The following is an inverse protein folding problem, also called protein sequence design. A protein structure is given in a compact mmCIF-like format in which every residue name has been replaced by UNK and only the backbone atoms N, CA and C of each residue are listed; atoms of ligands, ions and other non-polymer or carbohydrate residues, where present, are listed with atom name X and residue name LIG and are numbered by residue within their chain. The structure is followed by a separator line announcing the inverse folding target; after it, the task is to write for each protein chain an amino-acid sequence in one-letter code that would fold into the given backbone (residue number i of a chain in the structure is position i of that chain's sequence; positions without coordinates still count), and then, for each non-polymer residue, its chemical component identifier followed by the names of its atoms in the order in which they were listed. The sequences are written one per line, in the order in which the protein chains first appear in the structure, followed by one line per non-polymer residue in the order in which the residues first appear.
data_IF_376500404105
#
_entry.id   IF_376500404105
#
_cell.length_a   1.000
_cell.length_b   1.000
_cell.length_c   1.000
_cell.angle_alpha   90.00
_cell.angle_beta   90.00
_cell.angle_gamma   90.00
#
_symmetry.space_group_name_H-M   'P 1'
#
loop_
_entity.id
_entity.type
_entity.pdbx_description
1 polymer ?
#
# COMPACT_ATOMS: atom_id res chain seq x y z
N UNK A 1 7.95 -8.80 -1.80
CA UNK A 1 6.69 -9.14 -2.73
C UNK A 1 5.68 -9.22 -1.82
N UNK A 2 5.43 -10.45 -1.01
CA UNK A 2 3.93 -10.92 -0.36
C UNK A 2 3.25 -9.89 0.58
N UNK A 3 4.29 -8.77 1.48
CA UNK A 3 3.37 -8.00 2.07
C UNK A 3 3.44 -6.76 1.62
N UNK A 4 4.16 -6.38 0.50
CA UNK A 4 4.01 -5.19 -0.34
C UNK A 4 2.25 -5.35 -1.32
N UNK A 5 2.34 -6.65 -2.00
CA UNK A 5 1.41 -6.85 -2.32
C UNK A 5 -0.49 -6.78 -1.57
N UNK A 6 0.00 -7.43 -0.25
CA UNK A 6 -1.46 -7.42 0.70
C UNK A 6 -1.31 -5.94 1.31
N UNK A 7 -0.39 -5.24 1.26
CA UNK A 7 -0.61 -3.50 1.56
C UNK A 7 -1.20 -2.88 0.39
N UNK A 8 -0.94 -3.21 -0.48
CA UNK A 8 -1.29 -2.27 -1.82
C UNK A 8 -2.46 -2.86 -1.89
N UNK A 9 -2.82 -3.87 -1.70
CA UNK A 9 -4.64 -4.84 -2.12
C UNK A 9 -5.77 -3.81 -0.90
N UNK A 10 -4.98 -3.99 0.24
CA UNK A 10 -5.52 -3.61 1.11
C UNK A 10 -6.03 -2.19 1.13
N UNK A 11 -5.32 -1.07 0.74
CA UNK A 11 -5.40 -0.11 0.85
C UNK A 11 -6.31 0.18 -0.39
N UNK A 12 -6.10 -0.32 -1.42
CA UNK A 12 -6.98 -0.25 -2.85
C UNK A 12 -8.69 -0.80 -2.33
N UNK A 13 -8.41 -1.73 -1.82
CA UNK A 13 -9.58 -2.00 -0.89
C UNK A 13 -10.24 -1.13 0.29
N UNK A 14 -9.46 0.00 0.62
CA UNK A 14 -9.86 0.85 1.30
C UNK A 14 -10.41 2.31 0.79
N UNK A 15 -10.40 2.21 -0.66
CA UNK A 15 -10.68 3.03 -1.28
C UNK A 15 -9.70 4.46 -1.48
N UNK A 16 -8.12 3.87 -1.31
CA UNK A 16 -7.23 4.41 -1.54
C UNK A 16 -6.39 4.37 -2.90
N UNK A 17 -7.51 4.74 -3.71
CA UNK A 17 -6.59 4.52 -5.47
C UNK A 17 -5.54 4.64 -5.66
N UNK A 18 -5.73 5.99 -5.29
CA UNK A 18 -4.10 6.99 -6.17
C UNK A 18 -3.03 5.86 -5.19
N UNK A 19 -2.96 6.17 -3.57
CA UNK A 19 -1.78 6.18 -2.73
C UNK A 19 -1.39 3.87 -2.81
N UNK A 20 -2.57 3.48 -2.98
CA UNK A 20 -2.36 2.21 -3.35
C UNK A 20 -1.27 1.94 -4.20
N UNK A 21 -0.66 2.03 -5.23
CA UNK A 21 0.43 1.78 -6.24
C UNK A 21 1.71 2.34 -5.61
N UNK A 22 1.87 3.16 -4.41
CA UNK A 22 2.91 3.39 -4.05
C UNK A 22 3.39 2.15 -2.96
N UNK A 23 2.56 1.24 -2.89
CA UNK A 23 3.13 0.25 -2.05
C UNK A 23 4.25 -0.90 -2.72
N UNK A 24 3.43 -0.76 -4.57
CA UNK A 24 4.41 -1.99 -5.28
C UNK A 24 5.57 -0.91 -5.79
N UNK A 25 5.45 -0.24 -5.96
CA UNK A 25 6.45 1.09 -6.88
C UNK A 25 7.90 0.61 -6.51
N UNK A 26 8.00 0.87 -5.43
CA UNK A 26 9.69 0.72 -4.91
C UNK A 26 10.25 -1.00 -5.48
N UNK A 27 9.48 -1.91 -4.70
CA UNK A 27 9.36 -3.41 -5.13
C UNK A 27 9.31 -3.78 -6.84
N UNK A 28 8.91 -2.54 -7.21
CA UNK A 28 8.56 -2.65 -9.12
C UNK A 28 10.04 -2.22 -9.68
N UNK A 29 10.62 -0.83 -9.28
CA UNK A 29 11.72 -0.26 -10.07
C UNK A 29 13.05 -1.16 -9.85
N UNK A 30 12.60 -2.01 -8.91
CA UNK A 30 13.68 -3.03 -8.46
C UNK A 30 13.89 -4.75 -9.13
N UNK A 31 13.12 -4.56 -9.90
CA UNK A 31 12.78 -6.12 -10.95
C UNK A 31 13.25 -6.16 -12.28
N UNK A 32 13.68 -6.74 -12.74
CA UNK A 32 13.73 -7.28 -14.01
C UNK A 32 12.90 -7.11 -15.08
N UNK A 33 12.98 -6.00 -16.00
CA UNK A 33 11.61 -5.76 -16.85
C UNK A 33 11.78 -7.13 -17.79
N UNK A 34 10.37 -7.45 -17.87
CA UNK A 34 9.70 -8.50 -18.44
C UNK A 34 10.07 -9.83 -18.05
N UNK A 35 9.43 -9.52 -16.70
CA UNK A 35 9.22 -10.77 -16.30
C UNK A 35 8.01 -10.89 -15.58
N UNK A 36 7.45 -12.10 -15.39
CA UNK A 36 5.85 -11.58 -14.43
C UNK A 36 5.54 -11.21 -13.60
N UNK A 37 6.49 -10.92 -12.44
CA UNK A 37 6.16 -10.14 -11.41
C UNK A 37 6.73 -8.65 -12.12
N UNK A 38 7.08 -8.42 -12.55
CA UNK A 38 7.27 -7.00 -13.34
C UNK A 38 5.90 -6.50 -13.85
N UNK A 39 5.75 -7.50 -14.44
CA UNK A 39 4.22 -7.05 -15.70
C UNK A 39 3.02 -6.77 -14.39
N UNK A 40 3.06 -7.73 -13.23
CA UNK A 40 2.19 -8.23 -12.31
C UNK A 40 1.79 -6.62 -11.74
N UNK A 41 3.08 -6.21 -11.17
CA UNK A 41 3.29 -5.19 -10.40
C UNK A 41 3.02 -3.85 -11.25
N UNK A 42 3.30 -3.71 -12.22
CA UNK A 42 3.32 -2.65 -13.22
C UNK A 42 1.73 -2.64 -13.56
N UNK A 43 1.18 -3.44 -13.88
CA UNK A 43 -0.07 -3.88 -13.83
C UNK A 43 -0.93 -3.35 -13.38
N UNK A 44 -1.06 -3.45 -11.90
CA UNK A 44 -1.40 -3.21 -11.00
C UNK A 44 -1.13 -1.72 -10.44
N UNK A 45 -0.16 -1.53 -10.74
CA UNK A 45 0.06 0.17 -10.54
C UNK A 45 -0.76 0.85 -11.68
N UNK A 46 -0.68 0.18 -12.76
CA UNK A 46 -1.75 1.34 -14.06
C UNK A 46 -3.12 0.77 -13.53
N UNK A 47 -3.59 -0.50 -12.98
CA UNK A 47 -4.82 -0.67 -12.93
C UNK A 47 -5.50 0.42 -11.80
N UNK A 48 -4.89 0.71 -10.44
CA UNK A 48 -5.49 1.29 -8.97
C UNK A 48 -5.29 2.86 -10.08
N UNK A 49 -4.32 3.70 -10.80
CA UNK A 49 -3.88 4.66 -11.26
C UNK A 49 -5.53 4.91 -12.20
N UNK A 50 -5.76 3.87 -13.21
CA UNK A 50 -6.85 3.66 -14.15
C UNK A 50 -8.48 3.97 -13.43
N UNK A 51 -8.30 3.40 -12.33
CA UNK A 51 -9.84 3.09 -11.05
C UNK A 51 -9.45 5.15 -10.48
N UNK A 52 -8.48 5.16 -10.16
CA UNK A 52 -8.54 6.63 -9.61
C UNK A 52 -8.88 7.50 -10.81
N UNK A 53 -8.40 7.60 -11.76
CA UNK A 53 -8.73 8.42 -13.40
C UNK A 53 -10.32 8.66 -13.28
N UNK A 54 -11.04 7.38 -13.45
CA UNK A 54 -11.95 6.81 -13.42
C UNK A 54 -13.28 7.58 -12.43
N UNK A 55 -12.76 7.35 -10.86
CA UNK A 55 -13.46 8.44 -10.32
C UNK A 55 -13.56 9.65 -10.48
N UNK A 56 -11.93 10.52 -10.48
CA UNK A 56 -11.97 11.93 -10.98
C UNK A 56 -12.68 12.34 -12.44
N UNK A 57 -13.86 11.36 -12.95
CA UNK A 57 -14.37 11.61 -14.17
C UNK A 57 -12.59 12.35 -15.32
N UNK A 58 -11.99 11.30 -14.67
CA UNK A 58 -10.68 11.60 -16.35
C UNK A 58 -10.77 10.44 -17.25
N UNK A 59 -11.67 10.40 -18.11
CA UNK A 59 -12.48 9.64 -19.05
C UNK A 59 -11.21 8.77 -19.78
N UNK A 60 -10.44 9.89 -20.23
CA UNK A 60 -9.47 9.46 -21.32
C UNK A 60 -8.48 8.52 -21.25
N UNK A 61 -7.70 9.47 -19.30
CA UNK A 61 -7.00 8.87 -18.87
C UNK A 61 -7.22 7.59 -18.48
N UNK A 62 -8.51 7.13 -17.73
CA UNK A 62 -8.78 6.16 -17.27
C UNK A 62 -8.89 4.95 -18.63
N UNK A 63 -9.51 5.34 -19.94
CA UNK A 63 -8.93 4.19 -20.68
C UNK A 63 -7.77 3.57 -21.24
N UNK A 64 -6.73 5.07 -21.12
CA UNK A 64 -5.44 4.94 -21.87
C UNK A 64 -4.91 3.93 -21.18
N UNK A 65 -4.91 3.88 -19.33
CA UNK A 65 -4.25 3.66 -18.15
C UNK A 65 -4.70 1.79 -18.32
N UNK A 66 -5.87 1.74 -18.71
CA UNK A 66 -6.69 0.51 -18.21
C UNK A 66 -6.31 -0.34 -19.74
N UNK A 67 -5.85 0.17 -21.17
CA UNK A 67 -5.31 -0.62 -22.28
C UNK A 67 -4.36 -0.92 -21.85
N UNK A 68 -3.22 0.04 -21.36
CA UNK A 68 -2.03 0.00 -20.77
C UNK A 68 -1.90 -1.47 -19.75
N UNK A 69 -2.72 -1.49 -18.65
CA UNK A 69 -2.84 -2.46 -17.60
C UNK A 69 -3.32 -3.29 -18.19
N UNK A 70 -4.04 -3.50 -19.18
CA UNK A 70 -4.14 -4.66 -19.54
C UNK A 70 -3.32 -5.32 -20.68
N UNK A 71 -2.48 -4.59 -21.12
CA UNK A 71 -1.58 -5.42 -21.86
C UNK A 71 -0.28 -5.62 -20.83
N UNK A 72 0.06 -5.18 -19.81
CA UNK A 72 1.32 -5.99 -18.77
C UNK A 72 0.31 -7.18 -17.93
N UNK A 73 -1.12 -7.68 -18.18
CA UNK A 73 -1.87 -8.75 -17.47
C UNK A 73 -2.16 -9.66 -18.62
N UNK A 74 -1.76 -9.36 -20.00
CA UNK A 74 -2.12 -10.43 -20.64
C UNK A 74 -1.96 -11.41 -21.31
N UNK A 75 -0.68 -11.84 -20.72
CA UNK A 75 0.30 -13.46 -21.12
C UNK A 75 0.85 -13.97 -19.28
N UNK A 76 -0.38 -13.02 -18.51
CA UNK A 76 -0.04 -14.06 -16.84
C UNK A 76 -1.41 -14.88 -16.66
N UNK A 77 -0.84 -15.56 -16.18
CA UNK A 77 -2.21 -16.98 -15.59
C UNK A 77 -2.87 -15.85 -14.84
N UNK A 78 -4.44 -16.74 -14.88
CA UNK A 78 -5.61 -16.73 -14.44
C UNK A 78 -5.62 -15.40 -12.80
N UNK A 79 -4.07 -16.68 -12.10
CA UNK A 79 -4.07 -16.23 -10.68
C UNK A 79 -2.54 -16.11 -10.28
N UNK A 80 -1.61 -15.17 -10.15
CA UNK A 80 -0.17 -15.12 -9.87
C UNK A 80 -0.06 -14.18 -8.76
N UNK A 81 1.19 -15.11 -8.37
CA UNK A 81 1.52 -14.52 -6.25
C UNK A 81 0.30 -14.68 -5.69
N UNK A 82 -1.01 -15.01 -5.94
CA UNK A 82 -1.92 -15.24 -5.24
C UNK A 82 -2.87 -14.12 -5.65
N UNK A 83 -2.95 -13.20 -6.53
CA UNK A 83 -3.49 -12.10 -7.11
C UNK A 83 -4.66 -12.53 -7.96
N UNK A 84 -5.81 -12.46 -8.08
CA UNK A 84 -6.66 -12.78 -9.33
C UNK A 84 -6.55 -11.58 -10.10
N UNK A 85 -5.92 -12.34 -11.23
CA UNK A 85 -5.62 -11.33 -12.12
C UNK A 85 -6.50 -11.88 -13.13
N UNK A 86 -7.59 -12.46 -13.46
CA UNK A 86 -9.08 -12.50 -13.88
C UNK A 86 -9.93 -11.58 -13.94
N UNK A 87 -10.18 -11.45 -12.81
CA UNK A 87 -11.19 -10.10 -12.35
C UNK A 87 -10.39 -8.79 -12.39
N UNK A 88 -9.05 -9.01 -12.29
CA UNK A 88 -8.69 -7.14 -13.11
C UNK A 88 -8.52 -7.23 -14.37
N UNK A 89 -8.31 -7.92 -15.21
CA UNK A 89 -8.26 -7.83 -16.35
C UNK A 89 -10.11 -8.55 -17.37
N UNK A 90 -10.68 -8.53 -16.15
CA UNK A 90 -12.47 -8.27 -16.90
C UNK A 90 -12.57 -7.08 -16.29
N UNK A 91 -12.14 -6.47 -15.06
CA UNK A 91 -12.90 -4.95 -14.94
C UNK A 91 -12.03 -4.06 -16.00
N UNK A 92 -10.63 -4.43 -16.34
CA UNK A 92 -10.20 -3.17 -16.67
C UNK A 92 -10.43 -3.24 -18.36
N UNK A 93 -11.05 -4.26 -19.07
CA UNK A 93 -11.88 -4.31 -20.48
C UNK A 93 -13.26 -3.77 -20.31
N UNK A 94 -13.86 -3.79 -19.45
CA UNK A 94 -14.96 -3.07 -18.85
C UNK A 94 -15.15 -1.80 -18.69
N UNK A 95 -13.63 -1.04 -17.63
CA UNK A 95 -13.66 0.38 -18.16
C UNK A 95 -13.10 0.83 -18.91
N UNK A 96 -12.53 0.56 -20.09
CA UNK A 96 -11.81 0.77 -21.07
C UNK A 96 -12.99 0.86 -22.28
N UNK A 97 -13.92 -0.27 -21.93
CA UNK A 97 -14.85 0.18 -23.24
C UNK A 97 -16.35 0.89 -22.50
N UNK A 98 -16.15 1.20 -21.39
CA UNK A 98 -17.33 2.51 -20.70
C UNK A 98 -16.75 2.78 -19.11
N UNK A 99 -16.01 4.11 -19.44
CA UNK A 99 -15.04 4.45 -17.75
C UNK A 99 -16.19 4.96 -17.16
N UNK A 100 -17.07 5.33 -17.28
CA UNK A 100 -18.54 5.87 -16.64
C UNK A 100 -19.36 4.87 -15.55
N UNK A 101 -18.39 3.38 -16.22
CA UNK A 101 -19.37 2.57 -15.21
C UNK A 101 -18.84 3.30 -13.97
N UNK A 102 -18.04 3.27 -13.82
CA UNK A 102 -17.59 3.57 -12.37
C UNK A 102 -18.61 4.21 -11.14
N UNK A 103 -19.51 5.26 -11.40
CA UNK A 103 -20.34 6.06 -11.25
C UNK A 103 -21.49 5.15 -11.33
N UNK A 104 -21.45 4.41 -11.77
CA UNK A 104 -22.91 2.92 -11.64
C UNK A 104 -22.56 1.62 -10.74
N UNK A 105 -21.12 1.74 -10.19
CA UNK A 105 -21.04 0.54 -9.05
C UNK A 105 -19.34 0.50 -9.13
N UNK A 106 -19.24 -0.07 -7.71
CA UNK A 106 -18.04 -0.19 -7.62
C UNK A 106 -16.96 -0.84 -8.17
N UNK A 107 -15.37 -0.37 -8.20
CA UNK A 107 -14.59 -0.81 -8.52
C UNK A 107 -14.37 -2.56 -7.61
N UNK A 108 -13.90 -3.85 -8.78
CA UNK A 108 -13.81 -5.00 -7.45
C UNK A 108 -13.25 -4.81 -6.84
N UNK A 109 -12.90 -5.91 -5.43
CA UNK A 109 -12.35 -5.85 -4.28
C UNK A 109 -11.48 -6.65 -4.95
N UNK A 110 -10.34 -6.56 -4.53
CA UNK A 110 -9.24 -8.06 -4.84
C UNK A 110 -8.91 -8.37 -3.45
N UNK A 111 -8.73 -9.25 -3.88
CA UNK A 111 -8.43 -10.69 -3.09
C UNK A 111 -6.75 -11.40 -3.46
N UNK A 112 -6.21 -11.74 -2.37
CA UNK A 112 -5.14 -12.19 -2.37
C UNK A 112 -5.08 -13.68 -1.32
N UNK A 113 -4.58 -14.97 -2.02
CA UNK A 113 -4.56 -16.26 -2.16
C UNK A 113 -6.56 -16.46 -1.64
N UNK A 114 -7.25 -15.77 -1.87
CA UNK A 114 -8.73 -15.78 -1.65
C UNK A 114 -9.15 -15.31 -0.91
N UNK A 115 -8.57 -14.81 -0.62
CA UNK A 115 -8.71 -13.88 0.73
C UNK A 115 -9.21 -12.28 0.09
N UNK A 116 -10.27 -11.76 0.48
CA UNK A 116 -10.10 -9.95 0.55
C UNK A 116 -10.04 -9.07 1.67
N UNK A 117 -8.55 -8.32 1.86
CA UNK A 117 -8.08 -7.87 2.61
C UNK A 117 -8.86 -6.65 2.82
N UNK A 118 -8.53 -6.11 4.19
CA UNK A 118 -8.88 -5.10 4.72
C UNK A 118 -7.35 -4.13 5.60
N UNK A 119 -7.24 -3.10 5.50
CA UNK A 119 -6.28 -2.71 6.69
C UNK A 119 -6.33 -2.80 7.77
N UNK A 120 -7.33 -3.58 8.76
CA UNK A 120 -7.44 -4.30 9.92
C UNK A 120 -6.96 -6.11 9.83
N UNK A 121 -7.14 -6.63 8.81
CA UNK A 121 -6.75 -7.80 8.84
C UNK A 121 -5.11 -8.27 8.47
N UNK A 122 -4.26 -7.06 8.49
CA UNK A 122 -3.30 -6.87 7.83
C UNK A 122 -2.16 -7.52 9.45
N UNK A 123 -0.97 -8.55 9.15
CA UNK A 123 0.07 -8.65 9.96
C UNK A 123 0.82 -7.20 9.50
N UNK A 124 2.04 -7.51 10.93
CA UNK A 124 2.94 -6.10 11.07
C UNK A 124 3.43 -5.29 9.76
N UNK A 125 4.14 -6.96 8.90
CA UNK A 125 5.10 -6.04 8.17
C UNK A 125 3.85 -5.47 6.47
N UNK A 126 3.21 -6.20 6.22
CA UNK A 126 2.13 -5.88 5.17
C UNK A 126 1.61 -3.81 5.57
N UNK A 127 1.30 -4.19 7.53
CA UNK A 127 0.41 -3.16 7.91
C UNK A 127 1.46 -2.01 8.00
N UNK A 128 2.98 -2.16 8.32
CA UNK A 128 3.60 -0.51 7.95
C UNK A 128 3.98 -0.62 6.61
N UNK A 129 3.98 -1.33 6.04
CA UNK A 129 3.80 -0.79 4.63
C UNK A 129 2.87 0.40 4.16
N UNK A 130 1.57 -0.59 4.38
CA UNK A 130 0.14 0.27 4.51
C UNK A 130 0.02 1.79 5.24
N UNK A 131 0.89 1.52 6.17
CA UNK A 131 1.02 2.75 7.23
C UNK A 131 1.65 3.84 5.97
N UNK A 132 2.91 3.68 5.77
CA UNK A 132 4.01 4.46 4.86
C UNK A 132 3.19 4.48 4.14
N UNK A 133 3.08 4.14 2.61
CA UNK A 133 1.94 4.72 2.13
C UNK A 133 1.23 6.02 2.08
N UNK A 134 0.09 5.32 3.39
CA UNK A 134 -1.00 6.49 3.94
C UNK A 134 -0.37 7.48 4.64
N UNK A 135 0.81 7.57 5.22
CA UNK A 135 1.79 8.54 5.50
C UNK A 135 2.08 9.46 4.06
N UNK A 136 2.36 8.95 3.36
CA UNK A 136 3.15 9.45 1.85
C UNK A 136 2.05 10.28 0.95
N UNK A 137 0.67 9.86 1.05
CA UNK A 137 -0.50 9.82 0.46
C UNK A 137 -1.07 11.27 1.22
N UNK A 138 -0.69 11.32 2.35
CA UNK A 138 -1.47 12.72 2.92
C UNK A 138 -0.56 14.05 3.57
N UNK A 139 -0.44 14.90 2.89
CA UNK A 139 0.62 16.25 3.37
C UNK A 139 0.58 16.50 4.98
N UNK A 140 -1.05 16.29 5.84
CA UNK A 140 -0.69 16.19 7.17
C UNK A 140 0.09 15.64 7.69
N UNK A 141 0.73 14.66 7.28
CA UNK A 141 1.40 13.71 8.70
C UNK A 141 2.93 13.53 7.86
N UNK A 142 3.62 13.11 8.67
CA UNK A 142 5.23 13.53 8.42
C UNK A 142 5.79 11.98 7.86
N UNK A 143 5.84 11.71 6.95
CA UNK A 143 6.07 10.03 5.99
C UNK A 143 7.39 9.90 7.08
N UNK A 144 8.67 10.63 7.03
CA UNK A 144 9.63 10.35 7.86
C UNK A 144 9.34 9.62 9.38
N UNK A 145 8.57 10.49 10.26
CA UNK A 145 7.90 9.64 11.52
C UNK A 145 7.49 7.96 11.50
N UNK A 146 6.92 8.30 10.26
CA UNK A 146 6.33 7.15 9.88
C UNK A 146 7.39 5.98 9.80
N UNK A 147 8.08 6.49 8.93
CA UNK A 147 9.38 5.37 8.41
C UNK A 147 10.25 5.13 9.57
N UNK A 148 10.44 6.14 10.60
CA UNK A 148 11.75 5.83 11.64
C UNK A 148 10.52 4.81 12.70
N UNK A 149 9.59 4.75 12.57
CA UNK A 149 8.75 4.22 13.67
C UNK A 149 8.53 3.07 13.12
N UNK A 150 8.17 2.36 11.95
CA UNK A 150 8.12 0.98 11.26
C UNK A 150 10.35 0.74 11.48
N UNK A 151 11.09 1.45 11.55
CA UNK A 151 12.32 0.65 11.89
C UNK A 151 12.00 0.37 13.25
N UNK A 152 11.87 1.11 14.37
CA UNK A 152 11.95 0.74 15.65
C UNK A 152 11.07 -0.38 15.81
N UNK A 153 9.82 -0.74 15.33
CA UNK A 153 8.65 -1.99 15.62
C UNK A 153 9.68 -2.29 15.24
N UNK A 154 10.51 -2.56 14.14
CA UNK A 154 10.52 -4.05 13.57
C UNK A 154 12.73 -4.43 14.48
N UNK A 155 12.92 -3.19 15.04
CA UNK A 155 13.92 -3.52 15.74
C UNK A 155 13.51 -4.16 17.48
N UNK A 156 12.62 -3.48 17.62
CA UNK A 156 11.62 -4.21 19.11
C UNK A 156 11.50 -5.80 18.87
N UNK A 157 10.70 -6.09 17.81
CA UNK A 157 10.31 -7.20 17.30
C UNK A 157 11.33 -8.48 17.29
N UNK A 158 12.27 -8.35 16.61
CA UNK A 158 13.43 -8.80 16.32
C UNK A 158 14.46 -8.95 17.06
N UNK A 159 14.23 -7.91 18.72
CA UNK A 159 14.70 -7.98 20.01
C UNK A 159 14.02 -9.24 20.86
N UNK A 160 12.85 -9.32 20.36
CA UNK A 160 11.99 -10.09 21.86
C UNK A 160 11.54 -8.82 23.08
N UNK A 161 11.59 -7.49 23.03
CA UNK A 161 11.75 -6.54 23.74
C UNK A 161 9.82 -6.55 23.65
N UNK A 162 9.93 -6.26 25.41
CA UNK A 162 8.24 -6.45 25.66
C UNK A 162 7.53 -5.52 25.70
N UNK A 163 7.74 -4.09 24.78
CA UNK A 163 6.95 -2.91 24.68
C UNK A 163 6.72 -2.80 23.35
N UNK A 164 5.33 -3.58 22.83
CA UNK A 164 4.99 -3.81 21.27
C UNK A 164 4.28 -1.84 21.22
N UNK A 165 4.99 -1.30 21.75
CA UNK A 165 4.48 0.12 21.41
C UNK A 165 4.53 0.49 19.82
N UNK A 166 5.85 1.16 19.08
CA UNK A 166 5.24 0.66 17.98
C UNK A 166 5.25 0.38 16.81
N UNK A 167 4.94 -1.16 17.01
CA UNK A 167 3.93 -2.11 16.47
C UNK A 167 2.94 -1.64 16.46
N UNK A 168 2.00 -1.57 18.05
CA UNK A 168 0.66 -0.95 18.12
C UNK A 168 0.73 0.27 17.19
N UNK A 169 1.26 1.65 17.52
CA UNK A 169 0.90 2.63 17.07
C UNK A 169 0.99 2.49 15.62
N UNK A 170 2.03 1.98 14.67
CA UNK A 170 2.01 1.68 13.16
C UNK A 170 0.79 1.24 12.79
N UNK A 171 0.33 -0.37 13.37
CA UNK A 171 -0.35 -0.95 13.08
C UNK A 171 -1.99 -0.15 13.10
N UNK A 172 -2.08 0.47 14.45
CA UNK A 172 -2.92 1.76 14.49
C UNK A 172 -3.23 2.60 13.62
N UNK A 173 -1.98 3.38 13.31
CA UNK A 173 -2.08 4.14 12.01
C UNK A 173 -2.52 3.54 11.20
N UNK A 174 -2.35 2.44 10.01
CA UNK A 174 -2.72 1.82 8.95
C UNK A 174 -4.37 1.87 9.11
N UNK A 175 -4.78 1.40 10.47
CA UNK A 175 -6.29 0.76 10.05
C UNK A 175 -7.81 1.23 10.74
N UNK A 176 -6.96 2.49 11.54
CA UNK A 176 -8.10 3.28 12.22
C UNK A 176 -7.80 5.12 11.67
N UNK A 177 -8.61 4.78 10.44
CA UNK A 177 -8.65 6.17 9.68
C UNK A 177 -9.28 7.02 10.81
N UNK A 178 -10.15 6.91 11.78
CA UNK A 178 -10.82 7.58 12.52
C UNK A 178 -10.17 8.50 13.26
N UNK A 179 -8.80 8.00 13.85
CA UNK A 179 -7.74 8.45 14.83
C UNK A 179 -6.60 7.96 14.47
N UNK A 180 -6.37 8.38 12.74
CA UNK A 180 -5.23 8.24 12.87
C UNK A 180 -4.39 9.86 13.04
N UNK A 181 -4.79 11.37 12.93
CA UNK A 181 -4.11 11.90 14.25
C UNK A 181 -3.70 11.81 15.43
N UNK A 182 -4.40 11.14 16.08
CA UNK A 182 -3.58 11.19 17.09
C UNK A 182 -2.78 10.17 17.18
N UNK A 183 -3.07 9.28 16.32
CA UNK A 183 -1.89 7.97 16.21
C UNK A 183 -0.57 8.66 15.70
N UNK A 184 -0.38 9.38 14.96
CA UNK A 184 0.40 9.96 14.04
C UNK A 184 0.96 10.68 15.50
N UNK A 185 0.33 11.92 16.18
CA UNK A 185 0.86 12.79 17.25
C UNK A 185 1.54 11.91 18.27
N UNK A 186 1.50 10.50 18.62
CA UNK A 186 1.58 9.53 19.51
C UNK A 186 2.93 9.24 19.16
N UNK A 187 2.84 8.55 17.85
CA UNK A 187 4.35 8.33 16.83
C UNK A 187 5.32 9.38 16.93
N UNK A 188 5.14 10.43 16.38
CA UNK A 188 5.96 11.78 16.78
C UNK A 188 6.10 11.56 18.17
N UNK A 189 5.50 11.82 18.92
CA UNK A 189 6.28 11.75 20.25
C UNK A 189 7.20 10.81 21.02
N UNK A 190 7.27 9.40 20.17
CA UNK A 190 7.45 8.06 20.77
C UNK A 190 9.11 8.51 19.80
N UNK A 191 8.90 8.35 18.62
CA UNK A 191 10.19 8.92 17.77
C UNK A 191 10.80 9.80 18.24
N UNK A 192 10.77 11.02 18.51
CA UNK A 192 11.60 12.36 19.13
C UNK A 192 11.88 11.57 20.35
N UNK A 193 11.25 10.98 21.35
CA UNK A 193 12.00 10.55 22.53
C UNK A 193 13.07 9.06 22.37
N UNK A 194 12.85 8.46 21.71
CA UNK A 194 13.83 7.41 21.17
C UNK A 194 15.27 8.17 20.57
N UNK A 195 15.12 8.61 19.51
CA UNK A 195 15.88 9.62 19.36
C UNK A 195 16.91 10.63 19.76
N UNK A 196 15.89 10.70 21.11
CA UNK A 196 17.18 11.50 22.33
C UNK A 196 17.88 10.94 22.97
N UNK A 197 16.93 10.01 23.57
CA UNK A 197 17.76 8.62 24.19
C UNK A 197 18.50 7.87 23.39
N UNK A 198 18.80 7.98 22.03
CA UNK A 198 19.97 7.47 21.69
C UNK A 198 21.06 8.36 21.45
N UNK A 199 20.80 9.47 21.35
CA UNK A 199 21.91 10.60 20.99
C UNK A 199 22.67 11.40 22.36
N UNK A 200 21.49 10.53 23.42
CA UNK A 200 22.45 10.79 25.01
C UNK A 200 23.12 9.78 25.58
N UNK A 201 22.99 8.67 24.70
CA UNK A 201 23.90 7.36 24.93
C UNK A 201 25.51 7.47 23.79
N UNK A 202 24.92 8.11 22.56
CA UNK A 202 26.43 7.84 21.97
C UNK A 202 27.80 9.27 22.61
N UNK A 203 26.94 9.65 23.11
CA UNK A 203 27.52 11.43 23.66
C UNK A 203 27.98 11.11 25.36
N UNK A 204 27.72 9.90 25.34
CA UNK A 204 28.51 9.65 26.54
C UNK A 204 29.67 8.90 26.27
N UNK A 205 30.05 7.94 25.05
CA UNK A 205 31.61 7.46 24.54
C UNK A 205 32.15 8.17 24.03
N UNK A 206 31.72 9.58 23.61
CA UNK A 206 32.78 10.65 23.01
C UNK A 206 33.99 11.16 24.33
#
# INVERSE_FOLDING_TARGET
MRDHLRAGIAVYNAGEHHAAHDAWEDYWLDLERGTDDERLLHGLIQFTAAVHHAAERNWEGAVGLAESAGGYFADLPDEHRGVDVATVRSHLSRLRADPERIERGPAPRLAHDGEVLSLGGLRFESAATAAEVLAGEYERYDADVLATATTYAREDLNAGRGTNEFVTLVMDFARDETNRDIVHQRLADHVSRRDRRAADVEGLFE
#
